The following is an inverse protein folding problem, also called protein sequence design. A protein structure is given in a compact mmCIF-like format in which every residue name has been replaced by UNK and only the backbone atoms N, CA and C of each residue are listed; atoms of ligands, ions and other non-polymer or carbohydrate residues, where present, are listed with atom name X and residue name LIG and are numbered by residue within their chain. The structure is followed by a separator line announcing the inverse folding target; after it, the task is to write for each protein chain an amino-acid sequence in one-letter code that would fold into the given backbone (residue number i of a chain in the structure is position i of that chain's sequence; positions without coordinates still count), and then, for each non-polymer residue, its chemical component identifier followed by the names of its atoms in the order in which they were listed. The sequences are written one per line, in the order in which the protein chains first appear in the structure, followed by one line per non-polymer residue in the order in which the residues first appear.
data_IF_900727940115
#
_entry.id   IF_900727940115
#
_cell.length_a   1.000
_cell.length_b   1.000
_cell.length_c   1.000
_cell.angle_alpha   90.00
_cell.angle_beta   90.00
_cell.angle_gamma   90.00
#
_symmetry.space_group_name_H-M   'P 1'
#
loop_
_entity.id
_entity.type
_entity.pdbx_description
1 polymer ?
#
# COMPACT_ATOMS: atom_id res chain seq x y z
N UNK A 1 31.47 -12.01 61.03
CA UNK A 1 30.05 -12.31 60.26
C UNK A 1 30.43 -11.83 58.95
N UNK A 2 31.03 -12.65 57.74
CA UNK A 2 31.40 -11.70 56.64
C UNK A 2 30.22 -11.87 55.67
N UNK A 3 29.33 -10.90 55.76
CA UNK A 3 28.40 -10.88 54.85
C UNK A 3 28.46 -9.44 53.15
N UNK A 4 29.65 -9.93 53.29
CA UNK A 4 29.98 -8.20 52.39
C UNK A 4 30.23 -8.97 50.84
N UNK A 5 30.51 -9.55 50.60
CA UNK A 5 30.31 -10.00 49.24
C UNK A 5 28.96 -10.13 48.19
N UNK A 6 28.13 -10.99 49.10
CA UNK A 6 26.48 -11.27 48.52
C UNK A 6 26.25 -10.28 48.21
N UNK A 7 25.83 -9.19 49.06
CA UNK A 7 24.84 -8.12 48.97
C UNK A 7 25.43 -7.15 47.94
N UNK A 8 26.70 -7.40 47.49
CA UNK A 8 27.69 -6.84 46.26
C UNK A 8 27.14 -7.42 45.07
N UNK A 9 27.28 -8.88 44.90
CA UNK A 9 27.15 -9.65 43.65
C UNK A 9 25.47 -9.47 43.45
N UNK A 10 24.66 -8.94 44.07
CA UNK A 10 22.85 -9.07 44.44
C UNK A 10 22.86 -7.59 43.16
N UNK A 11 23.11 -6.37 44.28
CA UNK A 11 23.46 -5.32 43.18
C UNK A 11 23.84 -5.33 42.03
N UNK A 12 25.25 -5.88 42.00
CA UNK A 12 25.55 -5.45 40.05
C UNK A 12 24.72 -6.45 39.20
N UNK A 13 23.85 -7.44 39.71
CA UNK A 13 23.20 -8.30 38.45
C UNK A 13 21.48 -6.89 38.53
N UNK A 14 21.13 -6.95 39.58
CA UNK A 14 20.09 -5.89 39.54
C UNK A 14 20.03 -4.88 38.40
N UNK A 15 21.75 -4.25 38.48
CA UNK A 15 22.01 -3.21 37.58
C UNK A 15 21.89 -3.83 36.21
N UNK A 16 22.44 -4.98 36.07
CA UNK A 16 22.33 -5.76 34.61
C UNK A 16 21.17 -6.14 34.03
N UNK A 17 20.08 -6.41 35.25
CA UNK A 17 18.63 -6.76 34.36
C UNK A 17 17.65 -5.34 33.91
N UNK A 18 18.50 -4.06 34.81
CA UNK A 18 17.93 -2.57 34.50
C UNK A 18 17.71 -2.07 33.13
N UNK A 19 19.45 -2.81 32.35
CA UNK A 19 20.10 -2.42 31.24
C UNK A 19 18.86 -3.08 29.77
N UNK A 20 18.54 -4.21 30.11
CA UNK A 20 18.21 -5.16 29.34
C UNK A 20 16.63 -4.92 28.97
N UNK A 21 16.18 -3.65 29.79
CA UNK A 21 14.67 -3.56 29.53
C UNK A 21 14.13 -2.29 28.57
N UNK A 22 15.19 -1.23 28.25
CA UNK A 22 15.15 -1.02 26.60
C UNK A 22 14.51 -1.67 25.53
N UNK A 23 13.34 -1.96 25.33
CA UNK A 23 12.36 -2.58 24.19
C UNK A 23 13.06 -1.27 23.36
N UNK A 24 13.35 -1.70 22.00
CA UNK A 24 13.71 -0.55 21.09
C UNK A 24 11.88 -0.52 20.55
N UNK A 25 11.33 0.35 20.86
CA UNK A 25 9.78 0.79 20.74
C UNK A 25 10.57 0.64 18.74
N UNK A 26 9.88 -0.06 17.98
CA UNK A 26 10.06 0.72 16.44
C UNK A 26 8.62 0.91 16.38
N UNK A 27 8.79 2.72 15.96
CA UNK A 27 8.03 3.31 15.94
C UNK A 27 7.92 2.83 14.60
N UNK A 28 6.52 2.79 14.12
CA UNK A 28 5.67 2.29 12.49
C UNK A 28 6.30 3.44 11.49
N UNK A 29 7.27 2.56 10.74
CA UNK A 29 7.41 3.42 9.53
C UNK A 29 6.59 3.85 8.63
N UNK A 30 7.05 5.35 8.67
CA UNK A 30 5.95 6.78 8.36
C UNK A 30 5.88 6.45 6.74
N UNK A 31 4.62 5.89 6.51
CA UNK A 31 3.89 5.81 5.04
C UNK A 31 3.92 6.68 4.36
N UNK A 32 4.98 6.58 3.27
CA UNK A 32 4.73 7.62 2.02
C UNK A 32 3.22 7.89 1.17
N UNK A 33 2.86 8.33 2.01
CA UNK A 33 1.04 8.27 1.01
C UNK A 33 1.52 9.74 0.12
N UNK A 34 1.28 9.20 -1.10
CA UNK A 34 1.61 10.09 -2.08
C UNK A 34 -0.04 10.34 -3.27
N UNK A 35 0.18 11.93 -3.58
CA UNK A 35 -1.27 11.61 -4.46
C UNK A 35 -1.21 10.89 -6.07
N UNK A 36 -2.35 10.34 -6.19
CA UNK A 36 -2.47 9.21 -7.92
C UNK A 36 -1.95 10.23 -8.55
N UNK A 37 -2.61 11.68 -8.85
CA UNK A 37 -2.02 12.72 -9.98
C UNK A 37 -0.54 12.80 -10.08
N UNK A 38 -0.05 13.56 -8.42
CA UNK A 38 1.40 13.29 -8.88
C UNK A 38 2.48 12.59 -8.93
N UNK A 39 1.98 11.27 -9.46
CA UNK A 39 2.69 9.45 -9.67
C UNK A 39 2.64 9.64 -11.12
N UNK A 40 1.38 10.15 -11.70
CA UNK A 40 1.04 10.44 -12.94
C UNK A 40 2.01 11.64 -13.55
N UNK A 41 1.84 12.56 -12.88
CA UNK A 41 2.20 13.78 -13.86
C UNK A 41 3.72 14.34 -13.76
N UNK A 42 4.43 13.87 -12.80
CA UNK A 42 5.84 13.72 -12.39
C UNK A 42 6.64 12.77 -11.33
N UNK A 43 6.28 11.61 -12.69
CA UNK A 43 6.43 10.33 -12.11
C UNK A 43 8.37 9.74 -11.51
N UNK A 44 9.25 10.67 -12.40
CA UNK A 44 10.87 10.69 -11.79
C UNK A 44 10.97 11.51 -10.18
N UNK A 45 10.01 11.96 -9.67
CA UNK A 45 9.99 11.97 -8.29
C UNK A 45 9.90 11.29 -7.50
N UNK A 46 9.82 9.74 -7.95
CA UNK A 46 9.51 9.04 -6.76
C UNK A 46 10.39 7.53 -7.32
N UNK A 47 10.79 7.74 -8.60
CA UNK A 47 11.50 6.59 -9.07
C UNK A 47 12.27 5.68 -8.26
N UNK A 48 12.14 4.53 -8.10
CA UNK A 48 12.93 3.73 -6.84
C UNK A 48 12.64 4.23 -5.39
N UNK A 49 11.60 4.54 -5.03
CA UNK A 49 11.24 5.09 -4.25
C UNK A 49 9.69 4.25 -3.55
N UNK A 50 9.60 3.76 -2.21
CA UNK A 50 8.05 3.32 -1.96
C UNK A 50 7.24 3.97 -1.31
N UNK A 51 6.24 3.80 -2.09
CA UNK A 51 5.00 5.09 -1.89
C UNK A 51 3.70 4.58 -1.87
N UNK A 52 3.40 4.91 -0.97
CA UNK A 52 1.71 4.12 -0.94
C UNK A 52 0.32 5.24 -2.10
N UNK A 53 -0.01 4.84 -2.86
CA UNK A 53 -1.61 5.55 -3.32
C UNK A 53 -2.51 4.58 -3.41
N UNK A 54 -3.65 5.44 -3.47
CA UNK A 54 -4.85 4.79 -3.53
C UNK A 54 -6.17 4.88 -4.67
N UNK A 55 -6.06 4.20 -5.41
CA UNK A 55 -7.17 4.31 -6.53
C UNK A 55 -8.03 3.28 -6.81
N UNK A 56 -8.57 2.78 -7.68
CA UNK A 56 -9.46 1.70 -8.35
C UNK A 56 -8.50 0.23 -8.72
N UNK A 57 -8.36 -1.01 -8.29
CA UNK A 57 -7.58 -1.87 -8.65
C UNK A 57 -8.47 -2.50 -10.00
N UNK A 58 -7.74 -3.02 -10.74
CA UNK A 58 -8.62 -3.65 -11.73
C UNK A 58 -7.54 -4.54 -12.25
N UNK A 59 -8.10 -5.71 -12.60
CA UNK A 59 -7.73 -7.15 -13.16
C UNK A 59 -7.82 -6.82 -15.11
N UNK A 60 -6.93 -6.83 -15.75
CA UNK A 60 -5.98 -6.27 -17.46
C UNK A 60 -5.87 -7.92 -17.65
N UNK A 61 -5.86 -7.85 -19.17
CA UNK A 61 -5.70 -9.18 -20.03
C UNK A 61 -3.59 -10.00 -19.01
N UNK A 62 -2.75 -8.39 -19.30
CA UNK A 62 -1.63 -8.99 -18.81
C UNK A 62 -0.97 -8.61 -17.48
N UNK A 63 -2.16 -8.40 -16.53
CA UNK A 63 -1.56 -7.79 -15.15
C UNK A 63 -2.74 -6.95 -14.17
N UNK A 64 -2.47 -6.60 -13.45
CA UNK A 64 -3.23 -5.16 -12.48
C UNK A 64 -3.20 -3.93 -13.10
N UNK A 65 -4.02 -3.28 -12.99
CA UNK A 65 -3.80 -1.83 -13.09
C UNK A 65 -4.35 -0.73 -11.80
N UNK A 66 -4.13 0.15 -11.79
CA UNK A 66 -4.34 1.30 -10.29
C UNK A 66 -4.97 2.18 -11.53
N UNK A 67 -6.46 2.43 -11.50
CA UNK A 67 -7.26 3.75 -12.11
C UNK A 67 -7.61 4.48 -11.08
N UNK A 68 -7.29 5.72 -10.99
CA UNK A 68 -7.55 6.86 -10.67
C UNK A 68 -9.36 6.98 -10.13
N UNK A 69 -9.87 6.48 -11.11
CA UNK A 69 -11.50 6.90 -10.74
C UNK A 69 -11.87 5.22 -11.25
N UNK A 70 -13.24 4.65 -10.30
CA UNK A 70 -13.95 3.81 -11.65
C UNK A 70 -14.53 4.19 -13.16
N UNK A 71 -14.46 5.19 -13.35
CA UNK A 71 -15.02 5.34 -14.89
C UNK A 71 -13.70 5.19 -15.73
N UNK A 72 -12.59 5.53 -15.21
CA UNK A 72 -11.30 4.86 -16.27
C UNK A 72 -11.30 3.78 -16.12
N UNK A 73 -11.24 3.02 -14.94
CA UNK A 73 -11.38 1.48 -14.84
C UNK A 73 -12.37 0.90 -15.68
N UNK A 74 -13.82 1.47 -15.89
CA UNK A 74 -15.19 0.89 -16.75
C UNK A 74 -14.45 1.15 -18.54
N UNK A 75 -13.73 2.07 -18.36
CA UNK A 75 -13.52 2.56 -20.33
C UNK A 75 -12.26 2.19 -20.56
N UNK A 76 -11.32 1.26 -19.57
CA UNK A 76 -10.26 1.14 -19.81
C UNK A 76 -8.82 2.69 -19.97
N UNK A 77 -9.37 3.67 -19.44
CA UNK A 77 -8.14 4.86 -19.59
C UNK A 77 -6.78 4.31 -18.93
N UNK A 78 -5.50 3.94 -19.93
CA UNK A 78 -4.50 3.88 -19.15
C UNK A 78 -3.75 5.05 -18.94
N UNK A 79 -4.17 6.32 -19.17
CA UNK A 79 -3.52 7.71 -19.08
C UNK A 79 -4.03 8.21 -17.77
N UNK A 80 -4.54 7.78 -17.17
CA UNK A 80 -5.39 7.52 -15.79
C UNK A 80 -5.37 6.51 -14.75
N UNK A 81 -4.21 5.48 -15.11
CA UNK A 81 -3.66 4.47 -14.97
C UNK A 81 -2.41 4.28 -14.46
N UNK A 82 -1.70 3.82 -13.16
CA UNK A 82 -0.91 3.05 -12.68
C UNK A 82 -0.41 1.66 -13.30
N UNK A 83 0.19 1.01 -13.83
CA UNK A 83 0.09 -0.56 -13.78
C UNK A 83 1.37 -0.91 -12.69
N UNK A 84 0.59 -1.96 -12.57
CA UNK A 84 0.82 -2.81 -10.98
C UNK A 84 1.59 -4.38 -11.64
N UNK A 85 1.58 -4.64 -12.82
CA UNK A 85 1.79 -5.75 -13.28
C UNK A 85 0.83 -6.79 -12.58
N UNK A 86 1.69 -8.40 -12.53
CA UNK A 86 1.84 -9.07 -11.89
C UNK A 86 1.61 -8.97 -10.56
N UNK A 87 0.64 -9.58 -9.96
CA UNK A 87 0.83 -8.99 -8.25
C UNK A 87 1.20 -10.28 -7.32
N UNK A 88 2.34 -10.61 -6.73
CA UNK A 88 2.34 -12.14 -5.92
C UNK A 88 1.65 -12.28 -4.97
N UNK A 89 1.08 -13.68 -5.33
CA UNK A 89 0.41 -14.17 -3.70
C UNK A 89 0.74 -13.66 -2.35
N UNK A 90 2.10 -13.73 -2.27
CA UNK A 90 2.86 -13.77 -0.89
C UNK A 90 2.60 -12.22 -0.88
N UNK A 91 1.93 -10.86 -1.51
CA UNK A 91 1.93 -9.92 -1.07
C UNK A 91 0.10 -9.82 -0.57
N UNK A 92 -0.91 -10.84 -1.66
CA UNK A 92 -2.29 -10.75 -1.74
C UNK A 92 -2.59 -11.82 -2.16
N UNK A 93 -3.18 -12.62 -1.51
CA UNK A 93 -3.53 -14.35 -1.94
C UNK A 93 -4.94 -13.90 -3.05
N UNK A 94 -4.75 -14.14 -4.39
CA UNK A 94 -5.56 -14.65 -5.77
C UNK A 94 -6.81 -14.38 -5.42
N UNK A 95 -7.61 -14.79 -4.47
CA UNK A 95 -8.77 -14.82 -3.99
C UNK A 95 -9.10 -13.40 -4.14
N UNK A 96 -8.31 -12.97 -2.85
CA UNK A 96 -8.73 -11.22 -2.49
C UNK A 96 -8.68 -10.55 -3.70
N UNK A 97 -7.50 -10.78 -4.62
CA UNK A 97 -7.49 -9.59 -5.51
C UNK A 97 -8.58 -9.82 -6.74
N UNK A 98 -9.00 -10.91 -6.81
CA UNK A 98 -10.58 -11.43 -7.91
C UNK A 98 -11.38 -10.70 -7.17
N UNK A 99 -11.43 -10.96 -5.67
CA UNK A 99 -12.76 -10.01 -4.73
C UNK A 99 -12.48 -8.36 -5.11
N UNK A 100 -11.13 -7.93 -5.30
CA UNK A 100 -11.66 -6.60 -4.84
C UNK A 100 -11.20 -6.28 -6.55
N UNK A 101 -11.24 -7.09 -7.02
CA UNK A 101 -11.17 -6.29 -8.98
C UNK A 101 -12.82 -5.32 -8.93
N UNK A 102 -12.42 -3.85 -9.35
CA UNK A 102 -12.82 -2.69 -9.10
C UNK A 102 -13.11 -2.08 -7.90
N UNK A 103 -12.33 -2.62 -6.77
CA UNK A 103 -12.89 -1.73 -5.41
C UNK A 103 -11.40 -0.84 -5.57
N UNK A 104 -11.96 0.02 -4.48
CA UNK A 104 -10.98 1.13 -4.05
C UNK A 104 -10.02 0.50 -3.34
N UNK A 105 -8.68 0.61 -3.16
CA UNK A 105 -7.84 0.07 -2.43
C UNK A 105 -6.63 1.08 -1.98
N UNK A 106 -5.99 0.34 -1.22
CA UNK A 106 -4.41 1.21 -1.37
C UNK A 106 -3.09 0.39 -1.77
N UNK A 107 -2.65 0.57 -2.49
CA UNK A 107 -1.36 0.18 -2.71
C UNK A 107 0.08 0.78 -2.40
N UNK A 108 0.69 -0.24 -1.79
CA UNK A 108 2.17 0.24 -1.57
C UNK A 108 3.29 -0.95 -2.14
N UNK A 109 4.09 -0.13 -3.20
CA UNK A 109 5.87 -0.62 -3.71
C UNK A 109 6.54 -0.03 -3.98
N UNK A 110 7.42 -0.48 -4.74
CA UNK A 110 8.32 0.79 -5.30
C UNK A 110 7.90 0.75 -6.62
N UNK A 111 7.97 2.63 -6.76
CA UNK A 111 7.45 2.75 -8.06
C UNK A 111 9.06 3.14 -9.40
N UNK A 112 8.48 2.79 -10.05
CA UNK A 112 9.57 2.53 -11.45
C UNK A 112 8.97 3.34 -12.52
N UNK A 113 9.74 4.30 -13.34
CA UNK A 113 9.52 5.32 -14.28
C UNK A 113 9.59 4.34 -15.05
N UNK A 114 10.54 3.44 -15.17
CA UNK A 114 11.33 2.31 -16.94
C UNK A 114 10.12 1.40 -16.61
N UNK A 115 9.02 0.94 -15.79
CA UNK A 115 7.88 -0.07 -16.33
C UNK A 115 6.84 0.81 -16.57
N UNK A 116 6.72 0.29 -17.61
CA UNK A 116 5.10 1.57 -18.20
C UNK A 116 3.73 0.61 -18.44
N UNK A 117 4.21 -0.62 -18.37
CA UNK A 117 3.27 -1.70 -18.44
C UNK A 117 3.81 -2.47 -20.25
N UNK A 118 2.61 -3.32 -20.75
CA UNK A 118 2.57 -3.71 -22.01
C UNK A 118 2.98 -2.51 -23.10
N UNK A 119 3.81 -2.56 -24.09
CA UNK A 119 3.92 -1.52 -25.22
C UNK A 119 4.09 0.36 -24.53
N UNK A 120 4.71 0.32 -23.23
CA UNK A 120 4.90 1.12 -22.43
C UNK A 120 3.35 2.52 -22.64
N UNK A 121 2.32 1.44 -22.35
CA UNK A 121 1.25 2.49 -22.50
C UNK A 121 0.70 3.19 -21.50
N UNK A 122 1.26 2.97 -19.62
CA UNK A 122 1.55 3.56 -18.78
C UNK A 122 2.68 4.89 -18.39
N UNK A 123 1.81 5.52 -17.52
CA UNK A 123 3.11 6.58 -17.39
C UNK A 123 4.51 6.16 -16.39
N UNK A 124 4.06 5.20 -15.59
CA UNK A 124 4.79 4.19 -14.82
C UNK A 124 4.25 3.13 -14.06
N UNK A 125 5.18 2.18 -13.40
CA UNK A 125 4.66 1.61 -12.38
C UNK A 125 4.41 1.27 -11.07
N UNK A 126 3.86 0.37 -10.69
CA UNK A 126 4.20 -0.23 -9.23
C UNK A 126 4.31 -1.64 -8.54
N UNK A 127 5.84 -1.66 -8.88
CA UNK A 127 6.12 -3.22 -7.76
C UNK A 127 5.83 -3.16 -6.50
N UNK A 128 4.58 -3.79 -6.50
CA UNK A 128 3.73 -3.94 -5.34
C UNK A 128 4.34 -4.60 -4.36
N UNK A 129 4.01 -4.54 -3.05
CA UNK A 129 4.52 -5.18 -1.50
C UNK A 129 3.71 -5.70 -0.60
N UNK A 130 2.63 -4.32 -0.64
CA UNK A 130 1.52 -4.67 0.14
C UNK A 130 -0.37 -4.02 -0.65
N UNK A 131 -1.21 -4.38 -0.45
CA UNK A 131 -1.99 -4.09 -0.81
C UNK A 131 -3.68 -4.13 0.25
N UNK A 132 -4.20 -2.77 0.27
CA UNK A 132 -4.94 -3.02 1.26
C UNK A 132 -6.65 -2.31 0.43
N UNK A 133 -7.34 -3.25 0.97
CA UNK A 133 -8.85 -2.78 0.63
C UNK A 133 -9.30 -1.75 1.56
N UNK A 134 -9.66 -1.16 0.94
CA UNK A 134 -10.66 0.51 1.83
C UNK A 134 -12.00 0.55 1.63
N UNK A 135 -12.16 0.27 3.20
CA UNK A 135 -13.56 0.53 3.64
C UNK A 135 -14.09 2.40 3.26
N UNK A 136 -15.12 2.55 2.25
CA UNK A 136 -15.63 3.71 1.85
C UNK A 136 -16.52 4.11 3.65
N UNK A 137 -15.74 5.20 3.53
CA UNK A 137 -16.36 6.09 5.05
C UNK A 137 -17.47 6.73 4.38
N UNK A 138 -19.01 6.37 4.47
CA UNK A 138 -19.89 6.99 4.00
C UNK A 138 -19.96 7.84 5.02
N UNK A 139 -19.92 9.41 4.81
CA UNK A 139 -20.13 10.85 5.71
C UNK A 139 -22.13 10.94 5.71
N UNK A 140 -22.70 11.31 6.24
CA UNK A 140 -24.31 10.77 6.51
C UNK A 140 -24.92 11.44 5.89
N UNK A 141 -24.13 13.13 4.74
CA UNK A 141 -24.75 13.77 4.47
C UNK A 141 -24.37 13.80 2.84
N UNK A 142 -24.48 13.13 2.11
CA UNK A 142 -24.43 13.62 0.80
C UNK A 142 -25.54 13.20 -0.34
N UNK A 143 -26.17 14.26 -0.17
CA UNK A 143 -27.67 14.05 -0.90
C UNK A 143 -26.65 13.92 -1.99
N UNK A 144 -27.27 12.13 -2.95
CA UNK A 144 -26.91 12.17 -4.59
C UNK A 144 -25.35 11.95 -4.50
N UNK A 145 -25.24 10.89 -4.55
CA UNK A 145 -23.98 10.03 -5.68
C UNK A 145 -23.94 8.68 -5.10
N UNK A 146 -24.14 7.97 -6.91
CA UNK A 146 -24.22 6.51 -6.83
C UNK A 146 -22.81 6.23 -6.06
N UNK A 147 -23.51 4.93 -4.81
CA UNK A 147 -23.46 3.88 -4.25
C UNK A 147 -21.83 3.68 -4.82
N UNK A 148 -20.46 4.33 -4.29
CA UNK A 148 -19.43 3.44 -4.35
C UNK A 148 -19.24 2.45 -3.54
N UNK A 149 -19.80 1.56 -3.38
CA UNK A 149 -20.05 0.18 -2.75
C UNK A 149 -20.41 -0.68 -3.09
N UNK A 150 -21.26 -0.59 -4.09
CA UNK A 150 -22.00 -2.01 -4.86
C UNK A 150 -20.87 -2.24 -5.86
N UNK A 151 -21.06 -3.76 -6.53
CA UNK A 151 -20.14 -4.68 -7.64
C UNK A 151 -20.96 -3.40 -8.96
N UNK A 152 -20.24 -3.08 -9.63
CA UNK A 152 -20.28 -2.80 -11.05
C UNK A 152 -21.31 -3.73 -11.73
N UNK A 153 -22.46 -3.84 -12.35
CA UNK A 153 -22.91 -4.46 -13.18
C UNK A 153 -22.42 -4.05 -14.45
N UNK A 154 -20.86 -4.80 -15.38
CA UNK A 154 -20.75 -4.18 -16.35
C UNK A 154 -22.31 -4.93 -17.22
N UNK A 155 -22.93 -3.87 -17.81
CA UNK A 155 -23.94 -4.32 -19.25
C UNK A 155 -23.29 -4.84 -20.21
#
# INVERSE_FOLDING_TARGET
MKKKPIFLIILVVLQVLLICACGEQQQPAKQNVVSFFELLTHPSRFDGEEVTVRGVLKKETDGYCLYYTRENAKYYNPLDAIWLGEIDEDVVNAQSLEEWNTWFVEVTGVQSVADKGPEGTYACGIKVTKVKKMEIIREPNSYGSDDLGRDIKFD
#
